data_IF_533497631598
#
_entry.id   IF_533497631598
#
_cell.length_a   1.000
_cell.length_b   1.000
_cell.length_c   1.000
_cell.angle_alpha   90.00
_cell.angle_beta   90.00
_cell.angle_gamma   90.00
#
_symmetry.space_group_name_H-M   'P 1'
#
loop_
_entity.id
_entity.type
_entity.pdbx_description
1 polymer ?
#
# COMPACT_ATOMS: atom_id res chain seq x y z
N UNK A 1 -26.72 -53.43 45.86
CA UNK A 1 -26.67 -53.08 44.46
C UNK A 1 -25.08 -52.35 44.04
N UNK A 2 -24.72 -53.06 43.47
CA UNK A 2 -23.47 -52.61 42.78
C UNK A 2 -23.35 -51.13 42.29
N UNK A 3 -21.94 -50.27 42.60
CA UNK A 3 -22.35 -48.97 41.66
C UNK A 3 -22.15 -49.17 40.08
N UNK A 4 -23.26 -48.63 39.21
CA UNK A 4 -23.21 -48.15 37.90
C UNK A 4 -21.09 -47.60 37.20
N UNK A 5 -21.00 -48.06 36.88
CA UNK A 5 -19.79 -47.75 36.34
C UNK A 5 -20.11 -46.75 35.09
N UNK A 6 -20.10 -45.67 35.33
CA UNK A 6 -20.53 -44.54 34.16
C UNK A 6 -18.57 -44.62 33.07
N UNK A 7 -18.99 -45.26 31.90
CA UNK A 7 -17.87 -44.80 31.34
C UNK A 7 -18.08 -43.39 30.15
N UNK A 8 -17.62 -42.28 30.45
CA UNK A 8 -17.63 -40.96 29.80
C UNK A 8 -16.60 -41.51 28.39
N UNK A 9 -17.62 -41.44 27.61
CA UNK A 9 -16.85 -41.28 26.30
C UNK A 9 -16.17 -40.17 25.50
N UNK A 10 -15.26 -39.93 25.76
CA UNK A 10 -14.74 -38.84 25.49
C UNK A 10 -15.06 -38.46 23.76
N UNK A 11 -15.93 -37.93 23.90
CA UNK A 11 -15.72 -37.31 22.42
C UNK A 11 -14.47 -36.19 21.84
N UNK A 12 -13.52 -36.67 21.17
CA UNK A 12 -11.99 -35.26 20.84
C UNK A 12 -12.74 -34.80 19.82
N UNK A 13 -12.98 -33.51 20.33
CA UNK A 13 -13.61 -31.86 19.36
C UNK A 13 -12.12 -31.67 18.54
N UNK A 14 -10.89 -32.44 18.27
CA UNK A 14 -10.11 -32.03 18.13
C UNK A 14 -10.20 -31.73 15.92
N UNK A 15 -10.50 -30.83 15.36
CA UNK A 15 -10.28 -30.35 13.93
C UNK A 15 -8.89 -30.36 14.05
N UNK A 16 -8.98 -32.05 12.95
CA UNK A 16 -7.22 -31.95 12.05
C UNK A 16 -7.73 -31.39 10.78
N UNK A 17 -7.04 -30.47 10.74
CA UNK A 17 -6.92 -29.66 9.38
C UNK A 17 -6.48 -30.85 8.16
N UNK A 18 -6.24 -32.01 8.66
CA UNK A 18 -5.56 -32.87 7.81
C UNK A 18 -5.86 -34.38 8.02
N UNK A 19 -6.97 -34.67 6.86
CA UNK A 19 -7.28 -35.84 6.63
C UNK A 19 -6.59 -36.88 6.12
N UNK A 20 -5.76 -37.88 6.74
CA UNK A 20 -4.84 -39.07 6.34
C UNK A 20 -5.51 -39.32 4.70
N UNK A 21 -6.74 -39.55 4.46
CA UNK A 21 -7.28 -40.07 3.82
C UNK A 21 -7.17 -39.11 2.29
N UNK A 22 -6.84 -37.85 2.59
CA UNK A 22 -7.12 -36.60 1.44
C UNK A 22 -5.55 -37.36 0.52
N UNK A 23 -6.51 -37.32 -0.66
CA UNK A 23 -5.22 -37.56 -1.97
C UNK A 23 -4.30 -36.54 -2.15
N UNK A 24 -3.47 -37.02 -1.68
CA UNK A 24 -1.95 -36.40 -1.69
C UNK A 24 -1.90 -36.08 -3.16
N UNK A 25 -2.17 -34.41 -3.54
CA UNK A 25 -1.81 -34.09 -4.64
C UNK A 25 0.00 -34.45 -4.84
N UNK A 26 0.31 -34.77 -5.56
CA UNK A 26 2.07 -35.32 -6.48
C UNK A 26 1.86 -34.04 -7.37
N UNK A 27 1.57 -33.03 -7.15
CA UNK A 27 2.72 -31.72 -8.16
C UNK A 27 3.25 -30.38 -6.87
N UNK A 28 4.37 -30.18 -6.67
CA UNK A 28 5.03 -29.04 -6.07
C UNK A 28 5.00 -28.27 -7.29
N UNK A 29 3.97 -28.18 -7.95
CA UNK A 29 4.17 -26.94 -8.80
C UNK A 29 4.03 -25.44 -8.34
N UNK A 30 5.19 -24.38 -8.43
CA UNK A 30 4.95 -23.52 -8.27
C UNK A 30 3.65 -23.01 -9.31
N UNK A 31 2.73 -22.19 -8.33
CA UNK A 31 1.60 -21.95 -8.47
C UNK A 31 1.71 -20.78 -9.51
N UNK A 32 2.30 -20.59 -10.74
CA UNK A 32 2.30 -19.31 -11.84
C UNK A 32 0.84 -18.70 -11.66
N UNK A 33 0.67 -17.55 -11.59
CA UNK A 33 -1.02 -17.11 -11.66
C UNK A 33 -1.35 -16.94 -12.94
N UNK A 34 -2.47 -17.49 -13.55
CA UNK A 34 -2.36 -17.40 -14.91
C UNK A 34 -3.97 -18.14 -15.22
N UNK A 35 -4.90 -17.13 -15.49
CA UNK A 35 -6.26 -17.33 -15.87
C UNK A 35 -7.60 -18.54 -15.78
N UNK A 36 -6.98 -19.51 -15.28
CA UNK A 36 -7.81 -20.87 -14.62
C UNK A 36 -8.29 -20.15 -13.66
N UNK A 37 -7.54 -19.69 -12.84
CA UNK A 37 -8.06 -19.43 -11.45
C UNK A 37 -9.60 -17.64 -11.58
N UNK A 38 -9.09 -17.55 -12.69
CA UNK A 38 -10.00 -16.25 -12.91
C UNK A 38 -11.80 -16.90 -13.64
N UNK A 39 -11.21 -18.16 -14.20
CA UNK A 39 -12.06 -18.46 -14.97
C UNK A 39 -13.18 -19.18 -13.96
N UNK A 40 -12.30 -19.92 -12.83
CA UNK A 40 -12.96 -20.82 -11.82
C UNK A 40 -14.01 -20.00 -10.85
N UNK A 41 -13.17 -18.61 -10.67
CA UNK A 41 -13.78 -17.07 -9.67
C UNK A 41 -15.14 -16.65 -10.32
N UNK A 42 -15.11 -16.13 -11.43
CA UNK A 42 -16.47 -15.81 -12.43
C UNK A 42 -16.97 -16.94 -12.15
N UNK A 43 -17.29 -18.54 -12.43
CA UNK A 43 -18.01 -19.50 -12.22
C UNK A 43 -18.84 -19.22 -10.42
N UNK A 44 -17.87 -18.75 -9.79
CA UNK A 44 -18.52 -18.74 -8.40
C UNK A 44 -19.07 -17.68 -8.20
N UNK A 45 -18.90 -16.35 -8.74
CA UNK A 45 -19.65 -15.13 -9.11
C UNK A 45 -20.67 -15.36 -9.45
N UNK A 46 -20.92 -15.95 -10.25
CA UNK A 46 -22.05 -16.40 -11.30
C UNK A 46 -22.88 -17.55 -11.11
N UNK A 47 -22.93 -18.44 -10.04
CA UNK A 47 -24.36 -19.24 -9.77
C UNK A 47 -25.09 -19.38 -10.63
N UNK A 48 -25.37 -20.61 -10.98
CA UNK A 48 -26.25 -21.31 -11.85
C UNK A 48 -27.81 -20.81 -10.74
N UNK A 49 -28.89 -20.56 -11.69
CA UNK A 49 -30.23 -20.53 -11.46
C UNK A 49 -30.66 -21.84 -10.33
N UNK A 50 -30.10 -23.07 -11.23
CA UNK A 50 -29.99 -24.20 -10.11
C UNK A 50 -29.68 -24.13 -8.72
N UNK A 51 -28.08 -23.67 -8.74
CA UNK A 51 -27.37 -23.48 -7.82
C UNK A 51 -27.88 -22.33 -6.53
N UNK A 52 -28.69 -21.77 -6.90
CA UNK A 52 -29.90 -20.60 -6.28
C UNK A 52 -30.64 -21.60 -5.38
N UNK A 53 -31.18 -22.40 -5.99
CA UNK A 53 -32.66 -23.09 -5.89
C UNK A 53 -31.45 -24.08 -4.83
N UNK A 54 -31.13 -24.67 -5.46
CA UNK A 54 -29.71 -25.44 -3.97
C UNK A 54 -30.19 -25.33 -2.54
N UNK A 55 -29.19 -23.99 -2.73
CA UNK A 55 -29.07 -23.35 -1.54
C UNK A 55 -30.42 -23.20 -1.15
N UNK A 56 -31.12 -22.15 -1.29
CA UNK A 56 -32.10 -22.56 -0.75
C UNK A 56 -32.74 -23.62 -0.07
N UNK A 57 -32.96 -24.41 -0.99
CA UNK A 57 -33.55 -25.53 -0.27
C UNK A 57 -32.83 -26.32 0.72
N UNK A 58 -31.37 -25.99 0.86
CA UNK A 58 -30.67 -26.73 2.09
C UNK A 58 -30.27 -25.46 3.13
N UNK A 59 -30.58 -23.69 2.88
CA UNK A 59 -31.09 -22.98 3.95
C UNK A 59 -28.79 -22.56 3.68
N UNK A 60 -28.38 -22.82 2.87
CA UNK A 60 -27.01 -22.57 2.91
C UNK A 60 -26.59 -21.17 1.45
N UNK A 61 -25.46 -20.91 1.70
CA UNK A 61 -25.38 -19.21 0.94
C UNK A 61 -23.53 -19.51 0.55
N UNK A 62 -23.34 -19.86 -0.50
CA UNK A 62 -22.14 -19.86 -1.26
C UNK A 62 -21.84 -18.58 -2.03
N UNK A 63 -22.42 -17.32 -1.37
CA UNK A 63 -22.45 -15.95 -2.26
C UNK A 63 -21.11 -15.63 -1.48
N UNK A 64 -19.97 -15.46 -2.68
CA UNK A 64 -18.86 -15.16 -2.39
C UNK A 64 -18.92 -13.31 -2.90
N UNK A 65 -18.95 -12.93 -1.94
CA UNK A 65 -18.53 -11.07 -1.97
C UNK A 65 -16.83 -10.74 -2.48
N UNK A 66 -16.66 -10.55 -4.00
CA UNK A 66 -15.21 -10.04 -4.71
C UNK A 66 -14.88 -8.69 -3.85
N UNK A 67 -13.96 -8.54 -2.46
CA UNK A 67 -13.72 -7.47 -2.04
C UNK A 67 -12.46 -7.03 -3.03
N UNK A 68 -13.40 -6.33 -4.18
CA UNK A 68 -12.74 -5.38 -5.10
C UNK A 68 -11.67 -4.47 -5.17
N UNK A 69 -11.73 -3.94 -3.71
CA UNK A 69 -10.65 -3.16 -2.97
C UNK A 69 -10.24 -3.35 -1.64
N UNK A 70 -8.53 -4.01 -1.84
CA UNK A 70 -8.28 -4.23 -0.64
C UNK A 70 -7.87 -2.94 0.89
N UNK A 71 -7.39 -1.88 -0.12
CA UNK A 71 -7.27 -0.88 0.64
C UNK A 71 -7.87 0.11 1.53
N UNK A 72 -8.62 -0.48 2.43
CA UNK A 72 -9.61 -0.18 4.01
C UNK A 72 -8.90 1.52 4.24
N UNK A 73 -7.38 1.85 4.40
CA UNK A 73 -7.03 2.94 4.43
C UNK A 73 -6.48 3.65 3.39
N UNK A 74 -7.16 4.74 2.82
CA UNK A 74 -6.16 6.03 1.50
C UNK A 74 -6.42 6.77 2.21
N UNK A 75 -5.01 7.35 1.64
CA UNK A 75 -5.10 9.02 1.76
C UNK A 75 -4.34 9.44 0.68
N UNK A 76 -4.81 10.84 0.13
CA UNK A 76 -4.33 11.60 -0.39
C UNK A 76 -3.27 12.81 0.37
N UNK A 77 -1.75 12.64 -0.38
CA UNK A 77 -0.97 12.97 0.39
C UNK A 77 -0.94 14.81 0.46
N UNK A 78 -0.83 15.42 2.05
CA UNK A 78 -0.75 17.05 1.90
C UNK A 78 0.57 16.89 2.01
N UNK A 79 0.86 18.35 2.08
CA UNK A 79 2.42 19.16 2.33
C UNK A 79 2.74 18.78 3.64
N UNK A 80 2.36 18.61 5.39
CA UNK A 80 2.94 17.88 6.15
C UNK A 80 3.15 16.79 5.85
N UNK A 81 2.09 15.91 5.35
CA UNK A 81 2.74 14.47 5.05
C UNK A 81 4.69 13.96 4.52
N UNK A 82 4.24 15.39 3.89
CA UNK A 82 6.13 15.36 2.73
C UNK A 82 6.84 16.31 3.98
N UNK A 83 6.78 16.62 5.07
CA UNK A 83 7.83 17.51 5.76
C UNK A 83 8.64 17.49 6.06
N UNK A 84 9.89 17.80 6.86
CA UNK A 84 11.14 17.60 7.38
C UNK A 84 10.26 17.16 8.61
N UNK A 85 8.71 16.87 9.44
CA UNK A 85 8.15 16.27 10.77
C UNK A 85 8.37 14.71 10.43
N UNK A 86 8.73 14.10 9.37
CA UNK A 86 8.75 13.10 9.06
C UNK A 86 7.45 12.56 9.84
N UNK A 87 6.23 12.08 9.59
CA UNK A 87 5.19 11.86 10.01
C UNK A 87 4.10 11.51 8.99
N UNK A 88 3.23 10.92 8.86
CA UNK A 88 2.08 10.69 7.79
C UNK A 88 0.95 10.52 8.94
N UNK A 89 0.18 12.17 8.67
CA UNK A 89 -1.50 11.58 9.35
C UNK A 89 -2.36 10.94 9.02
N UNK A 90 -2.73 10.17 9.66
CA UNK A 90 -4.00 9.37 8.80
C UNK A 90 -5.59 9.38 9.47
N UNK A 91 -6.12 9.15 9.30
CA UNK A 91 -7.53 9.52 9.90
C UNK A 91 -7.99 8.39 10.76
N UNK A 92 -8.04 8.83 12.19
CA UNK A 92 -8.98 8.16 13.40
C UNK A 92 -9.58 7.13 13.21
N UNK A 93 -10.60 7.65 12.68
CA UNK A 93 -11.96 6.26 12.18
C UNK A 93 -11.46 4.99 11.77
N UNK A 94 -10.64 5.46 10.04
CA UNK A 94 -10.26 4.21 9.60
C UNK A 94 -9.05 3.06 10.42
N UNK A 95 -8.44 4.44 11.13
CA UNK A 95 -7.23 3.06 11.58
C UNK A 95 -7.36 2.43 13.12
N UNK A 96 -9.02 3.22 13.58
CA UNK A 96 -9.38 2.24 14.73
C UNK A 96 -10.35 1.49 13.76
N UNK A 97 -10.94 1.23 12.94
CA UNK A 97 -11.72 0.52 12.74
C UNK A 97 -10.72 -1.16 11.39
N UNK A 98 -9.90 -0.56 11.08
CA UNK A 98 -9.12 -1.40 9.65
C UNK A 98 -7.84 -2.13 10.30
N UNK A 99 -7.10 -1.31 11.36
CA UNK A 99 -5.88 -1.50 12.00
C UNK A 99 -6.29 -1.99 13.73
N UNK A 100 -6.71 -0.99 14.43
CA UNK A 100 -6.10 -0.78 15.63
C UNK A 100 -7.47 -2.23 16.59
N UNK A 101 -8.48 -2.28 15.72
CA UNK A 101 -8.92 -3.21 16.40
C UNK A 101 -8.58 -4.64 16.44
N UNK A 102 -7.77 -4.83 15.35
CA UNK A 102 -7.20 -6.18 15.22
C UNK A 102 -5.91 -6.28 16.13
N UNK A 103 -5.30 -5.36 16.78
CA UNK A 103 -4.09 -5.63 17.42
C UNK A 103 -4.31 -6.40 19.02
N UNK A 104 -3.18 -7.11 19.15
CA UNK A 104 -3.92 -7.47 20.61
C UNK A 104 -3.65 -6.42 22.00
N UNK A 105 -4.45 -6.84 23.06
CA UNK A 105 -4.78 -5.95 23.74
C UNK A 105 -3.62 -4.86 24.66
N UNK A 106 -2.32 -5.77 25.15
CA UNK A 106 -1.59 -4.68 24.79
C UNK A 106 -0.91 -3.97 24.20
N UNK A 107 -0.75 -3.94 22.71
CA UNK A 107 -0.08 -3.24 21.56
C UNK A 107 -1.20 -2.42 21.57
N UNK A 108 -2.83 -2.51 21.60
CA UNK A 108 -3.68 -1.51 21.70
C UNK A 108 -3.60 -0.33 22.37
N UNK A 109 -3.59 -0.68 23.61
CA UNK A 109 -2.77 -0.16 24.77
C UNK A 109 -1.75 0.62 24.44
N UNK A 110 -0.59 0.67 24.43
CA UNK A 110 0.68 1.00 23.74
C UNK A 110 -0.18 2.37 22.80
N UNK A 111 -0.53 2.37 22.03
CA UNK A 111 -1.29 2.57 20.75
C UNK A 111 -1.89 3.84 21.19
N UNK A 112 -3.01 4.04 21.91
CA UNK A 112 -4.06 4.25 22.62
C UNK A 112 -3.31 5.85 23.40
N UNK A 113 -2.83 5.10 24.27
CA UNK A 113 -1.62 5.75 25.19
C UNK A 113 -0.39 6.96 24.86
N UNK A 114 -0.43 6.68 23.57
CA UNK A 114 0.55 7.63 22.94
C UNK A 114 2.27 6.86 22.78
N UNK A 115 2.30 5.86 23.54
CA UNK A 115 4.31 5.15 24.09
C UNK A 115 4.09 5.03 22.84
N UNK A 116 3.64 4.42 21.30
CA UNK A 116 3.52 3.70 20.13
C UNK A 116 3.66 2.76 20.11
N UNK A 117 4.02 2.41 18.50
CA UNK A 117 4.15 0.69 18.50
C UNK A 117 4.63 0.26 17.34
N UNK A 118 5.25 -0.11 17.12
CA UNK A 118 7.03 -0.68 15.81
C UNK A 118 5.57 -1.58 15.28
N UNK A 119 5.68 -1.09 13.70
CA UNK A 119 4.73 -2.09 13.15
C UNK A 119 5.68 -1.91 11.51
N UNK A 120 5.36 -3.69 10.77
CA UNK A 120 6.26 -3.67 9.86
C UNK A 120 5.47 -3.30 8.91
N UNK A 121 5.88 -2.30 7.62
CA UNK A 121 5.06 -1.90 6.42
C UNK A 121 5.50 -2.43 5.42
N UNK A 122 5.20 -3.32 4.58
CA UNK A 122 5.50 -4.10 3.50
C UNK A 122 4.55 -3.08 2.28
N UNK A 123 5.81 -2.50 1.14
CA UNK A 123 5.12 -1.65 0.14
C UNK A 123 5.70 -2.85 -1.03
N UNK A 124 4.07 -3.01 -1.39
CA UNK A 124 3.98 -3.64 -2.87
C UNK A 124 4.32 -3.29 -4.37
N UNK A 125 5.00 -2.17 -3.99
CA UNK A 125 5.17 -1.37 -5.41
C UNK A 125 6.49 -1.88 -5.62
N UNK A 126 7.29 -2.42 -3.92
CA UNK A 126 8.95 -2.52 -4.47
C UNK A 126 9.44 -3.55 -3.81
N UNK A 127 8.49 -4.39 -3.55
CA UNK A 127 8.80 -5.77 -2.80
C UNK A 127 9.29 -5.37 -1.39
N UNK A 128 9.20 -4.49 -0.58
CA UNK A 128 10.28 -4.21 0.22
C UNK A 128 9.48 -3.62 2.00
N UNK A 129 10.04 -4.24 3.10
CA UNK A 129 9.21 -3.79 4.28
C UNK A 129 10.13 -3.29 5.14
N UNK A 130 9.43 -1.96 5.39
CA UNK A 130 10.11 -0.97 6.71
C UNK A 130 9.54 -0.95 7.91
N UNK A 131 10.35 -0.48 8.84
CA UNK A 131 9.56 -0.42 9.34
C UNK A 131 9.34 0.98 10.58
N UNK A 132 8.13 1.56 10.57
CA UNK A 132 7.07 2.01 11.50
C UNK A 132 6.94 2.32 12.27
N UNK A 133 7.23 3.53 13.19
CA UNK A 133 6.45 3.98 14.59
C UNK A 133 4.97 4.52 14.66
N UNK A 134 3.99 3.59 15.06
CA UNK A 134 2.16 4.00 14.85
C UNK A 134 2.03 4.33 16.66
N UNK A 135 1.74 5.66 16.38
CA UNK A 135 1.39 6.23 17.39
C UNK A 135 0.14 7.03 17.68
N UNK A 136 -0.89 6.85 18.19
CA UNK A 136 -2.04 7.78 18.92
C UNK A 136 -1.60 9.66 19.28
N UNK A 137 -2.32 10.10 18.55
CA UNK A 137 -1.79 11.73 19.02
C UNK A 137 -2.88 12.36 19.95
N UNK A 138 -2.34 12.32 20.94
CA UNK A 138 -3.65 12.77 22.14
C UNK A 138 -4.52 13.57 22.01
N UNK A 139 -4.42 14.95 21.20
CA UNK A 139 -5.05 16.38 21.39
C UNK A 139 -5.98 15.99 20.03
N UNK A 140 -5.97 15.19 19.14
CA UNK A 140 -6.32 15.49 17.65
C UNK A 140 -7.48 13.85 17.58
N UNK A 141 -6.95 12.64 18.41
CA UNK A 141 -7.34 11.25 17.99
C UNK A 141 -6.63 10.55 16.94
N UNK A 142 -5.86 11.62 16.03
CA UNK A 142 -5.40 11.47 14.82
C UNK A 142 -4.02 10.24 15.27
N UNK A 143 -3.99 9.33 14.07
CA UNK A 143 -2.80 8.55 13.98
C UNK A 143 -1.81 9.06 13.47
N UNK A 144 -0.59 8.69 13.61
CA UNK A 144 0.53 8.95 13.00
C UNK A 144 1.81 7.78 12.75
N UNK A 145 2.24 7.47 11.48
CA UNK A 145 3.78 6.39 11.39
C UNK A 145 4.79 7.72 11.38
N UNK A 146 5.60 7.46 11.84
CA UNK A 146 6.74 8.24 12.18
C UNK A 146 8.12 6.99 11.94
N UNK A 147 8.95 7.37 11.85
CA UNK A 147 10.65 6.72 11.74
C UNK A 147 11.21 6.75 10.55
N UNK A 148 10.89 5.44 9.96
CA UNK A 148 11.09 5.63 8.38
C UNK A 148 10.56 6.58 7.08
N UNK A 149 8.92 7.13 7.95
CA UNK A 149 8.08 7.66 6.69
C UNK A 149 8.69 8.37 5.58
N UNK A 150 9.80 9.26 6.17
CA UNK A 150 9.87 10.57 4.82
C UNK A 150 11.49 9.31 4.23
N UNK A 151 12.33 8.74 4.58
CA UNK A 151 13.73 8.68 3.89
C UNK A 151 13.45 7.11 2.98
N UNK A 152 12.69 5.97 3.32
CA UNK A 152 11.86 5.07 2.97
C UNK A 152 10.81 5.46 2.03
N UNK A 153 9.47 6.13 2.05
CA UNK A 153 8.64 6.15 1.22
C UNK A 153 8.60 7.60 0.79
N UNK A 154 8.53 8.53 1.22
CA UNK A 154 8.73 10.16 0.85
C UNK A 154 9.72 10.43 -0.74
N UNK A 155 10.99 9.95 0.04
CA UNK A 155 12.26 10.33 -0.88
C UNK A 155 11.88 9.25 -1.93
N UNK A 156 12.55 7.85 -1.27
CA UNK A 156 12.69 6.51 -1.70
C UNK A 156 11.67 6.67 -3.34
N UNK A 157 10.47 6.90 -3.06
CA UNK A 157 9.66 6.40 -3.90
C UNK A 157 9.07 7.90 -4.28
N UNK A 158 9.87 8.64 -3.74
CA UNK A 158 9.53 10.27 -4.72
C UNK A 158 8.01 10.47 -4.94
N UNK A 159 7.57 10.54 -3.67
CA UNK A 159 5.80 10.77 -3.33
C UNK A 159 5.70 12.15 -3.48
N UNK A 160 4.65 12.68 -4.06
CA UNK A 160 4.37 13.79 -4.37
C UNK A 160 2.88 14.67 -3.31
N UNK A 161 3.16 15.53 -3.13
CA UNK A 161 1.90 16.31 -2.71
C UNK A 161 0.09 15.85 -4.05
N UNK A 162 -0.53 15.47 -3.33
CA UNK A 162 -1.69 15.35 -4.01
C UNK A 162 -1.54 13.45 -4.52
N UNK A 163 -0.26 13.22 -4.97
CA UNK A 163 -0.33 11.22 -4.61
C UNK A 163 -1.47 10.46 -3.53
N UNK A 164 -2.33 10.02 -4.10
CA UNK A 164 -3.00 8.92 -3.45
C UNK A 164 -2.19 7.57 -2.86
N UNK A 165 -2.37 7.20 -1.48
CA UNK A 165 -1.55 6.08 -0.84
C UNK A 165 -2.74 5.29 -0.89
N UNK A 166 -2.58 3.95 -0.57
CA UNK A 166 -3.06 2.89 -0.10
C UNK A 166 -3.07 1.83 0.95
N UNK A 167 -3.26 1.78 2.00
CA UNK A 167 -2.98 0.72 3.14
C UNK A 167 -3.94 -0.13 3.79
N UNK A 168 -3.46 -1.50 4.07
CA UNK A 168 -4.57 -2.36 4.84
C UNK A 168 -3.62 -3.18 6.15
N UNK A 169 -4.43 -3.79 6.90
CA UNK A 169 -3.62 -4.36 8.02
C UNK A 169 -3.87 -5.81 7.50
N UNK A 170 -2.64 -6.70 7.26
CA UNK A 170 -2.94 -8.00 7.51
C UNK A 170 -2.94 -8.16 8.89
N UNK A 171 -3.88 -9.36 8.95
CA UNK A 171 -4.14 -9.92 10.36
C UNK A 171 -3.29 -11.31 10.46
N UNK A 172 -3.13 -12.26 9.26
CA UNK A 172 -2.24 -13.17 9.01
C UNK A 172 -0.82 -12.47 9.95
N UNK A 173 -0.32 -11.73 8.94
CA UNK A 173 1.09 -11.75 8.92
C UNK A 173 1.45 -10.38 10.33
N UNK A 174 0.18 -9.82 10.96
CA UNK A 174 0.65 -8.37 10.99
C UNK A 174 1.51 -7.33 10.86
N UNK A 175 1.46 -7.20 9.43
CA UNK A 175 1.70 -6.35 8.94
C UNK A 175 0.99 -5.52 8.37
N UNK A 176 1.25 -3.85 8.56
CA UNK A 176 0.79 -2.84 7.10
C UNK A 176 0.94 -3.08 5.98
N UNK A 177 0.37 -3.54 5.21
CA UNK A 177 0.77 -3.40 3.76
C UNK A 177 0.65 -2.05 3.09
N UNK A 178 1.34 -1.77 1.77
CA UNK A 178 1.04 -0.38 1.54
C UNK A 178 1.30 -0.74 -0.21
N UNK A 179 1.00 0.39 -0.89
CA UNK A 179 0.63 0.96 -2.30
C UNK A 179 0.44 1.97 -2.62
N UNK A 180 1.01 2.86 -3.83
CA UNK A 180 0.79 4.14 -4.44
C UNK A 180 -0.62 3.88 -5.13
N UNK A 181 -2.01 4.46 -4.95
CA UNK A 181 -3.11 3.80 -6.25
C UNK A 181 -2.86 4.69 -6.88
N UNK A 182 -2.48 6.20 -6.65
CA UNK A 182 -2.44 7.24 -7.96
C UNK A 182 -1.64 8.08 -7.82
N UNK A 183 -0.89 8.60 -8.69
CA UNK A 183 0.42 10.00 -8.95
C UNK A 183 -0.66 11.03 -9.10
N UNK A 184 -0.11 11.94 -8.53
CA UNK A 184 -0.40 13.41 -9.08
C UNK A 184 -0.56 13.78 -10.45
N UNK A 185 -1.77 14.50 -10.87
CA UNK A 185 -1.34 14.70 -12.33
C UNK A 185 0.29 15.84 -12.89
N UNK A 186 1.00 15.28 -13.40
CA UNK A 186 1.96 15.75 -14.37
C UNK A 186 1.31 16.95 -15.26
N UNK A 187 1.89 18.37 -14.36
CA UNK A 187 1.47 19.30 -15.48
C UNK A 187 2.62 19.50 -16.66
N UNK A 188 2.27 18.30 -17.39
CA UNK A 188 2.99 18.69 -18.89
C UNK A 188 1.65 19.42 -19.49
N UNK A 189 2.42 20.94 -19.41
CA UNK A 189 2.07 22.06 -20.11
C UNK A 189 1.99 21.65 -22.13
N UNK A 190 1.42 21.01 -22.39
CA UNK A 190 1.09 20.86 -23.83
C UNK A 190 2.00 22.23 -24.64
N UNK A 191 3.46 22.29 -24.53
CA UNK A 191 4.16 23.33 -25.41
C UNK A 191 3.34 23.84 -26.58
N UNK A 192 2.85 24.84 -26.49
CA UNK A 192 3.12 25.70 -27.51
C UNK A 192 4.04 26.08 -27.95
N UNK A 193 4.69 25.52 -29.25
CA UNK A 193 5.74 25.95 -30.08
C UNK A 193 5.12 27.45 -30.54
N UNK A 194 5.93 28.30 -29.54
CA UNK A 194 5.80 29.37 -30.31
C UNK A 194 6.61 30.21 -31.93
N UNK A 195 5.57 29.75 -32.96
CA UNK A 195 6.49 29.87 -33.74
C UNK A 195 7.41 30.93 -33.75
N UNK A 196 8.69 30.91 -34.37
CA UNK A 196 9.40 31.69 -34.89
C UNK A 196 9.02 32.66 -35.97
N UNK A 197 8.87 34.33 -35.92
CA UNK A 197 8.76 34.68 -37.50
C UNK A 197 9.93 34.73 -38.10
N UNK A 198 10.24 34.33 -39.13
CA UNK A 198 11.11 34.14 -40.53
C UNK A 198 11.50 35.85 -40.40
N UNK A 199 12.44 36.26 -40.32
CA UNK A 199 12.92 37.58 -41.14
C UNK A 199 14.48 37.25 -42.23
N UNK A 200 14.01 38.00 -43.07
CA UNK A 200 14.81 37.84 -44.33
C UNK A 200 16.24 38.64 -44.35
N UNK A 201 17.29 38.16 -44.88
CA UNK A 201 18.48 38.99 -44.68
C UNK A 201 18.77 39.76 -45.17
N UNK A 202 19.18 40.89 -44.55
CA UNK A 202 19.66 42.57 -44.87
C UNK A 202 20.91 42.60 -44.84
N UNK A 203 21.43 42.61 -45.59
CA UNK A 203 22.61 43.73 -46.11
C UNK A 203 23.41 43.47 -45.72
N UNK A 204 25.06 43.10 -46.44
CA UNK A 204 26.22 43.03 -46.02
C UNK A 204 26.49 44.64 -46.08
N UNK A 205 27.77 44.71 -45.19
CA UNK A 205 28.21 46.16 -45.32
C UNK A 205 29.81 45.97 -44.60
N UNK A 206 30.48 46.26 -45.41
CA UNK A 206 32.23 46.27 -45.04
C UNK A 206 32.65 46.61 -43.72
N UNK A 207 33.40 46.56 -43.05
CA UNK A 207 33.94 47.60 -41.91
C UNK A 207 34.90 46.56 -41.25
N UNK A 208 36.19 47.67 -41.76
CA UNK A 208 37.85 47.21 -41.28
C UNK A 208 37.81 47.18 -40.14
N UNK A 209 38.81 45.43 -39.96
CA UNK A 209 39.39 45.22 -38.87
C UNK A 209 40.57 46.50 -38.44
N UNK A 210 41.11 46.46 -36.96
CA UNK A 210 42.24 47.35 -36.64
C UNK A 210 42.60 46.65 -35.70
N UNK A 211 43.53 46.22 -35.88
CA UNK A 211 44.10 45.68 -34.25
C UNK A 211 45.25 46.20 -33.62
N UNK A 212 44.88 46.92 -32.10
CA UNK A 212 45.62 47.98 -31.08
C UNK A 212 45.66 46.22 -30.31
N UNK A 213 47.22 46.22 -30.26
CA UNK A 213 48.07 45.29 -29.60
C UNK A 213 48.07 46.30 -28.00
N UNK A 214 47.91 45.70 -26.71
CA UNK A 214 48.83 46.09 -25.70
C UNK A 214 49.07 45.34 -25.42
N UNK A 215 50.16 45.51 -24.65
CA UNK A 215 51.10 44.43 -24.09
C UNK A 215 51.16 43.99 -22.49
N UNK A 216 51.12 42.85 -21.83
CA UNK A 216 50.88 42.96 -19.95
C UNK A 216 51.96 43.28 -19.59
N UNK A 217 51.37 44.01 -18.52
CA UNK A 217 52.59 44.13 -17.23
C UNK A 217 52.63 43.15 -15.85
N UNK A 218 54.45 43.09 -16.04
CA UNK A 218 54.92 41.84 -14.98
C UNK A 218 54.32 42.61 -13.87
N UNK A 219 54.55 41.46 -12.95
CA UNK A 219 54.68 41.50 -11.65
C UNK A 219 55.29 42.37 -10.24
N UNK A 220 55.64 42.05 -9.22
CA UNK A 220 55.55 41.45 -7.82
C UNK A 220 55.69 42.06 -6.87
N UNK A 221 56.31 41.90 -5.54
CA UNK A 221 55.76 40.29 -4.73
C UNK A 221 54.85 40.31 -3.85
#
# INVERSE_FOLDING_TARGET
MPPVSESETDCSVTLFLYDPTWPKSSDDAKISCTEEKETSLMKLKLLSNEGREEEEKYGVSTELTLFTDPWTIKKKLTISDRSHLNRLLLNARTVDSHLVRYLPEGHRKMVQEGSGLTVDVYDHDTESTHQMLLTKLTKRGSYVLTGGWFLDFVIRRGLKKKDEIGMYWDRSDSKLHFCVLSRAPSGVSSGSVLAVPSQAPTGVSSGSVTITSYAPLLADP
#
